data_IF_594726807725
#
_entry.id   IF_594726807725
#
_cell.length_a   1.000
_cell.length_b   1.000
_cell.length_c   1.000
_cell.angle_alpha   90.00
_cell.angle_beta   90.00
_cell.angle_gamma   90.00
#
_symmetry.space_group_name_H-M   'P 1'
#
loop_
_entity.id
_entity.type
_entity.pdbx_description
1 polymer ?
#
# COMPACT_ATOMS: atom_id res chain seq x y z
N UNK A 1 4.19 12.89 -2.28
CA UNK A 1 3.63 11.67 -2.95
C UNK A 1 2.30 11.68 -2.15
N UNK A 2 1.31 11.13 -2.76
CA UNK A 2 0.11 10.13 -1.99
C UNK A 2 -0.66 9.22 -2.97
N UNK A 3 -0.38 7.97 -3.02
CA UNK A 3 -0.95 6.64 -4.08
C UNK A 3 -1.38 5.73 -2.98
N UNK A 4 -2.36 5.08 -3.24
CA UNK A 4 -3.71 4.08 -3.25
C UNK A 4 -3.72 3.16 -4.05
N UNK A 5 -3.32 1.94 -3.96
CA UNK A 5 -3.43 0.72 -5.00
C UNK A 5 -4.11 -0.05 -4.10
N UNK A 6 -5.27 -0.71 -5.05
CA UNK A 6 -5.98 -1.85 -4.88
C UNK A 6 -5.30 -3.33 -5.82
N UNK A 7 -4.94 -4.14 -4.46
CA UNK A 7 -3.94 -5.17 -4.62
C UNK A 7 -3.93 -6.33 -4.17
N UNK A 8 -3.82 -7.39 -4.86
CA UNK A 8 -3.87 -8.72 -3.46
C UNK A 8 -2.40 -9.02 -2.95
N UNK A 9 -2.01 -9.75 -1.56
CA UNK A 9 -0.80 -9.72 -0.76
C UNK A 9 -0.09 -10.00 -1.91
N UNK A 10 0.13 -11.16 -2.74
CA UNK A 10 0.96 -12.13 -3.42
C UNK A 10 1.35 -10.80 -4.79
N UNK A 11 0.02 -9.81 -5.22
CA UNK A 11 0.70 -8.27 -5.49
C UNK A 11 1.58 -7.49 -4.94
N UNK A 12 0.73 -7.02 -3.82
CA UNK A 12 1.58 -6.52 -2.84
C UNK A 12 3.21 -7.04 -2.94
N UNK A 13 3.15 -7.99 -2.60
CA UNK A 13 4.83 -8.99 -2.26
C UNK A 13 5.59 -8.30 -3.67
N UNK A 14 5.07 -8.66 -5.00
CA UNK A 14 5.66 -8.43 -6.01
C UNK A 14 6.14 -7.24 -6.43
N UNK A 15 5.17 -6.40 -6.11
CA UNK A 15 5.07 -4.74 -6.16
C UNK A 15 6.27 -4.17 -5.53
N UNK A 16 5.79 -4.51 -4.66
CA UNK A 16 7.23 -4.15 -3.16
C UNK A 16 8.74 -4.77 -3.34
N UNK A 17 8.52 -5.86 -3.98
CA UNK A 17 9.95 -6.18 -4.06
C UNK A 17 10.80 -6.18 -5.47
N UNK A 18 10.05 -5.69 -6.31
CA UNK A 18 10.43 -5.01 -7.26
C UNK A 18 10.58 -3.59 -7.26
N UNK A 19 10.41 -2.90 -6.64
CA UNK A 19 10.50 -1.90 -6.18
C UNK A 19 11.78 -1.30 -5.34
N UNK A 20 11.93 -2.39 -4.76
CA UNK A 20 13.10 -2.30 -3.35
C UNK A 20 14.49 -2.73 -4.40
N UNK A 21 14.40 -3.93 -5.21
CA UNK A 21 15.13 -4.45 -6.29
C UNK A 21 15.68 -3.07 -7.04
N UNK A 22 14.73 -2.19 -7.51
CA UNK A 22 14.79 -1.31 -8.71
C UNK A 22 15.67 0.24 -8.02
N UNK A 23 15.25 0.07 -6.81
CA UNK A 23 15.60 1.34 -5.59
C UNK A 23 17.31 1.22 -5.26
N UNK A 24 17.32 0.26 -4.42
CA UNK A 24 18.12 0.07 -3.90
C UNK A 24 18.01 -0.12 -2.55
N UNK A 25 16.60 0.93 -2.05
CA UNK A 25 16.21 0.90 -0.86
C UNK A 25 16.24 -0.15 -0.01
N UNK A 26 16.07 0.17 1.65
CA UNK A 26 15.82 -1.51 2.32
C UNK A 26 14.21 -0.90 3.02
N UNK A 27 13.84 -1.55 3.51
CA UNK A 27 12.40 -1.92 3.85
C UNK A 27 12.77 -2.28 5.58
N UNK A 28 11.57 -1.45 6.53
CA UNK A 28 11.67 -1.75 7.75
C UNK A 28 10.52 -1.53 8.47
N UNK A 29 10.40 -2.66 8.83
CA UNK A 29 8.91 -3.35 9.82
C UNK A 29 8.88 -3.01 11.14
N UNK A 30 7.69 -2.93 11.40
CA UNK A 30 7.28 -2.92 13.11
C UNK A 30 7.26 -4.66 13.11
N UNK A 31 7.63 -5.13 13.63
CA UNK A 31 7.87 -6.15 14.14
C UNK A 31 7.57 -6.63 16.05
N UNK A 32 5.99 -6.81 16.13
CA UNK A 32 5.46 -6.80 17.32
C UNK A 32 6.31 -7.66 18.42
N UNK A 33 6.73 -8.93 18.54
CA UNK A 33 6.93 -9.71 19.16
C UNK A 33 8.35 -8.72 19.74
N UNK A 34 9.64 -8.30 19.15
CA UNK A 34 10.43 -7.53 19.63
C UNK A 34 10.06 -5.84 19.78
N UNK A 35 9.23 -5.56 19.68
CA UNK A 35 8.53 -4.12 19.60
C UNK A 35 9.46 -2.98 19.28
N UNK A 36 9.81 -3.39 18.33
CA UNK A 36 11.02 -2.58 17.39
C UNK A 36 10.62 -2.56 15.52
N UNK A 37 11.30 -1.58 15.21
CA UNK A 37 11.55 -1.98 14.09
C UNK A 37 12.66 -2.46 13.73
N UNK A 38 12.69 -3.78 12.51
CA UNK A 38 13.88 -4.41 12.02
C UNK A 38 13.77 -3.99 10.29
N UNK A 39 15.03 -4.45 9.98
CA UNK A 39 15.41 -4.14 8.64
C UNK A 39 14.83 -5.52 7.86
N UNK A 40 13.87 -5.72 6.93
CA UNK A 40 13.48 -6.97 5.97
C UNK A 40 14.51 -6.91 4.99
N UNK A 41 15.50 -8.10 4.44
CA UNK A 41 16.21 -8.39 3.35
C UNK A 41 15.34 -8.21 2.17
N UNK A 42 14.46 -9.54 2.39
CA UNK A 42 13.54 -9.74 1.69
C UNK A 42 11.82 -9.75 1.64
N UNK A 43 11.64 -9.83 1.04
CA UNK A 43 9.45 -9.75 0.81
C UNK A 43 9.53 -11.02 0.73
N UNK A 44 8.15 -11.92 1.82
CA UNK A 44 8.06 -13.05 1.30
C UNK A 44 6.21 -13.12 2.42
N UNK A 45 5.61 -14.04 1.89
CA UNK A 45 4.21 -14.10 2.22
C UNK A 45 3.77 -14.69 4.03
N UNK A 46 5.47 -15.00 4.62
CA UNK A 46 5.07 -14.88 5.86
C UNK A 46 5.42 -14.43 6.80
N UNK A 47 5.63 -12.68 6.25
CA UNK A 47 5.63 -11.59 7.09
C UNK A 47 3.95 -10.99 7.23
N UNK A 48 3.24 -11.90 6.35
CA UNK A 48 1.40 -11.44 6.14
C UNK A 48 0.80 -12.23 6.50
N UNK A 49 0.66 -12.41 7.69
CA UNK A 49 -0.05 -13.72 8.65
C UNK A 49 -1.61 -13.76 8.40
N UNK A 50 -2.31 -13.37 7.53
CA UNK A 50 -3.79 -13.52 7.02
C UNK A 50 -4.88 -13.53 8.06
N UNK A 51 -4.27 -13.94 9.29
CA UNK A 51 -5.31 -14.07 10.77
C UNK A 51 -5.02 -12.83 11.71
N UNK A 52 -3.80 -11.34 11.60
CA UNK A 52 -3.48 -10.74 12.71
C UNK A 52 -4.88 -9.34 11.78
N UNK A 53 -5.30 -8.71 12.59
CA UNK A 53 -5.73 -7.47 12.23
C UNK A 53 -4.78 -6.66 11.50
N UNK A 54 -4.40 -6.81 9.96
CA UNK A 54 -3.50 -6.23 9.11
C UNK A 54 -3.88 -4.25 9.39
N UNK A 55 -2.95 -3.86 10.04
CA UNK A 55 -2.65 -2.12 9.23
C UNK A 55 -0.84 -2.41 10.60
N UNK A 56 -0.15 -2.62 8.97
CA UNK A 56 1.03 -2.88 9.51
C UNK A 56 1.83 -1.08 8.97
N UNK A 57 2.56 -0.77 9.82
CA UNK A 57 3.76 0.34 9.61
C UNK A 57 5.02 -0.12 9.10
N UNK A 58 5.10 -0.18 7.48
CA UNK A 58 6.04 -0.05 6.91
C UNK A 58 6.98 1.23 6.39
N UNK A 59 8.14 0.93 6.43
CA UNK A 59 8.75 2.43 5.97
C UNK A 59 10.14 2.08 5.11
N UNK A 60 9.92 2.74 3.93
CA UNK A 60 11.38 2.52 2.80
C UNK A 60 11.66 3.54 2.62
N UNK A 61 13.11 3.11 2.57
CA UNK A 61 14.69 4.14 2.50
C UNK A 61 15.80 4.30 2.32
N UNK A 62 16.68 4.48 2.39
CA UNK A 62 18.07 4.86 2.15
C UNK A 62 18.63 3.63 3.28
N UNK A 63 19.89 2.82 2.94
CA UNK A 63 20.50 1.93 4.04
C UNK A 63 21.13 2.68 5.38
N UNK A 64 21.68 4.35 4.87
CA UNK A 64 21.99 5.25 5.64
C UNK A 64 20.91 5.97 6.87
N UNK A 65 19.76 5.33 7.12
CA UNK A 65 18.47 5.86 7.59
C UNK A 65 18.39 4.80 8.65
N UNK A 66 18.51 3.39 8.43
CA UNK A 66 18.67 2.22 9.28
C UNK A 66 18.55 2.35 10.84
N UNK A 67 19.78 3.18 10.99
CA UNK A 67 20.57 3.16 12.45
C UNK A 67 19.26 4.17 13.02
N UNK A 68 18.36 5.49 12.64
CA UNK A 68 17.66 5.91 12.90
C UNK A 68 16.20 5.57 13.12
N UNK A 69 15.75 4.40 12.10
CA UNK A 69 14.38 3.83 12.14
C UNK A 69 14.82 2.49 13.24
N UNK A 70 15.88 2.14 12.80
CA UNK A 70 15.44 1.07 14.38
C UNK A 70 15.66 1.20 15.73
N UNK A 71 16.50 2.30 16.04
CA UNK A 71 16.60 2.88 17.16
C UNK A 71 14.86 3.36 18.13
N UNK A 72 13.88 3.10 16.89
CA UNK A 72 12.63 3.89 17.84
C UNK A 72 12.02 2.38 17.63
N UNK A 73 10.33 3.20 18.09
CA UNK A 73 9.48 2.30 18.34
C UNK A 73 8.27 2.84 17.52
N UNK A 74 6.76 2.02 17.55
CA UNK A 74 5.82 2.64 16.44
C UNK A 74 5.33 3.75 17.47
N UNK A 75 5.58 3.82 18.48
CA UNK A 75 5.37 5.13 19.42
C UNK A 75 6.02 6.23 19.42
N UNK A 76 7.39 6.14 19.04
CA UNK A 76 8.67 7.12 18.90
C UNK A 76 8.94 7.29 17.82
N UNK A 77 8.59 6.86 17.11
CA UNK A 77 8.66 7.37 15.19
C UNK A 77 8.07 8.13 15.24
N UNK A 78 8.26 9.81 14.91
CA UNK A 78 7.36 10.67 14.73
C UNK A 78 7.58 11.07 13.31
N UNK A 79 6.38 12.10 13.12
CA UNK A 79 6.74 12.89 11.77
C UNK A 79 7.82 13.17 11.47
N UNK A 80 8.89 14.25 11.84
CA UNK A 80 9.99 14.32 11.88
C UNK A 80 11.25 13.21 11.96
N UNK A 81 11.08 11.92 12.25
CA UNK A 81 12.36 11.19 11.80
C UNK A 81 11.83 10.40 10.65
N UNK A 82 10.52 10.44 10.19
CA UNK A 82 10.01 9.54 9.16
C UNK A 82 10.06 10.79 7.78
N UNK A 83 11.05 11.69 7.90
CA UNK A 83 11.41 12.27 6.93
C UNK A 83 12.85 11.59 5.95
N UNK A 84 12.40 11.71 4.46
CA UNK A 84 13.23 10.80 3.73
C UNK A 84 12.83 9.24 3.76
N UNK A 85 11.74 8.96 4.52
CA UNK A 85 11.07 7.76 4.10
C UNK A 85 9.87 7.93 3.90
N UNK A 86 9.42 6.87 2.86
CA UNK A 86 7.88 6.24 2.49
C UNK A 86 7.47 5.52 3.63
N UNK A 87 6.09 5.54 3.86
CA UNK A 87 5.40 4.91 4.73
C UNK A 87 4.11 4.35 3.45
N UNK A 88 4.77 2.87 3.99
CA UNK A 88 3.88 2.29 3.07
C UNK A 88 2.46 1.55 4.59
N UNK A 89 2.01 1.41 3.97
CA UNK A 89 0.12 0.97 4.79
C UNK A 89 -0.63 -0.01 3.99
N UNK A 90 -0.23 -1.30 4.62
CA UNK A 90 -0.69 -2.58 3.87
C UNK A 90 -2.25 -2.81 4.52
N UNK A 91 -2.85 -2.39 4.21
CA UNK A 91 -4.22 -2.59 5.07
C UNK A 91 -5.08 -1.95 5.67
N UNK A 92 -6.24 -1.74 6.43
CA UNK A 92 -6.95 -0.86 6.98
C UNK A 92 -8.48 -1.56 7.41
N UNK A 93 -9.64 -0.24 7.62
CA UNK A 93 -10.47 -0.64 8.58
C UNK A 93 -11.30 -2.75 7.79
N UNK A 94 -11.30 -3.63 8.84
CA UNK A 94 -11.74 -4.88 8.35
C UNK A 94 -11.13 -5.92 8.36
N UNK A 95 -10.98 -6.89 8.91
CA UNK A 95 -9.88 -8.01 9.14
C UNK A 95 -9.94 -9.57 7.88
N UNK A 96 -10.49 -8.48 6.37
CA UNK A 96 -10.50 -9.37 5.33
C UNK A 96 -10.36 -9.42 3.94
N UNK A 97 -9.64 -8.18 4.21
CA UNK A 97 -9.30 -7.17 2.91
C UNK A 97 -7.71 -7.29 2.72
N UNK A 98 -7.71 -8.21 1.73
CA UNK A 98 -6.66 -8.15 0.61
C UNK A 98 -6.79 -6.56 -0.09
N UNK A 99 -5.67 -6.14 0.08
CA UNK A 99 -6.03 -4.76 0.55
C UNK A 99 -5.39 -3.62 0.14
N UNK A 100 -6.19 -2.60 -0.34
CA UNK A 100 -5.43 -0.94 -0.50
C UNK A 100 -4.42 -1.08 0.11
N UNK A 101 -2.84 -0.20 -0.96
CA UNK A 101 -2.04 -0.18 -0.36
C UNK A 101 -2.01 1.31 -0.16
N UNK A 102 -1.60 2.31 0.66
CA UNK A 102 -1.15 3.48 0.57
C UNK A 102 0.62 3.78 0.50
N UNK A 103 0.97 4.41 -0.31
CA UNK A 103 2.55 4.77 -0.26
C UNK A 103 2.00 6.26 0.15
N UNK A 104 2.66 7.32 1.12
CA UNK A 104 2.90 8.63 1.55
C UNK A 104 4.15 8.84 1.90
N UNK A 105 4.19 10.10 1.55
CA UNK A 105 6.18 10.53 1.47
C UNK A 105 5.99 12.11 1.73
N UNK A 106 6.93 12.23 2.55
CA UNK A 106 7.42 13.94 2.02
C UNK A 106 8.07 14.14 0.52
N UNK A 107 8.36 15.69 0.27
CA UNK A 107 9.11 16.01 -0.59
C UNK A 107 10.86 15.72 -0.66
N UNK A 108 10.74 14.38 -0.24
CA UNK A 108 12.18 14.17 -0.08
C UNK A 108 13.09 13.76 -1.95
N UNK A 109 14.27 13.19 -1.73
CA UNK A 109 14.74 12.32 -2.98
C UNK A 109 14.33 11.48 -2.83
N UNK A 110 14.31 10.64 -1.85
CA UNK A 110 13.35 9.32 -1.34
C UNK A 110 12.08 9.05 -2.24
N UNK A 111 11.77 10.19 -1.85
CA UNK A 111 10.42 10.41 -2.56
C UNK A 111 10.29 10.54 -4.31
N UNK A 112 10.81 11.03 -4.21
CA UNK A 112 11.19 11.24 -5.97
C UNK A 112 11.71 9.94 -6.93
N UNK A 113 12.13 9.27 -6.61
CA UNK A 113 13.44 7.82 -6.45
C UNK A 113 11.76 6.97 -6.59
N UNK A 114 11.32 6.56 -5.52
CA UNK A 114 9.71 5.79 -5.31
C UNK A 114 8.92 6.33 -6.09
N UNK A 115 8.59 7.63 -6.60
CA UNK A 115 7.50 7.81 -7.08
C UNK A 115 7.64 7.63 -8.56
N UNK A 116 8.70 7.73 -9.29
CA UNK A 116 9.25 7.44 -10.63
C UNK A 116 8.87 5.88 -10.82
N UNK A 117 9.76 5.09 -9.68
CA UNK A 117 9.72 3.77 -10.20
C UNK A 117 8.65 2.97 -9.43
N UNK A 118 7.76 4.00 -8.96
CA UNK A 118 6.28 3.11 -8.78
C UNK A 118 5.11 3.69 -9.92
N UNK A 119 5.37 4.58 -10.47
CA UNK A 119 4.86 5.20 -12.00
C UNK A 119 5.06 4.13 -13.04
N UNK A 120 6.06 3.34 -13.28
CA UNK A 120 6.62 2.09 -14.32
C UNK A 120 5.73 0.99 -13.67
N UNK A 121 6.12 0.36 -12.50
CA UNK A 121 5.49 -0.75 -12.03
C UNK A 121 4.23 -0.16 -11.95
N UNK A 122 3.44 0.41 -11.92
CA UNK A 122 1.91 0.94 -11.66
C UNK A 122 1.13 0.74 -13.22
N UNK A 123 2.26 0.93 -14.31
CA UNK A 123 1.80 0.67 -15.55
C UNK A 123 2.00 -0.45 -16.34
N UNK A 124 2.38 -1.37 -15.51
CA UNK A 124 3.35 -2.53 -15.65
C UNK A 124 1.90 -3.61 -15.27
N UNK A 125 1.30 -3.48 -13.81
CA UNK A 125 0.66 -4.47 -13.11
C UNK A 125 -0.04 -3.82 -12.77
N UNK A 126 -0.62 -2.33 -12.96
CA UNK A 126 -2.17 -1.58 -12.52
C UNK A 126 -2.57 -1.20 -13.70
N UNK A 127 -3.65 -0.35 -13.37
CA UNK A 127 -4.42 0.64 -14.10
C UNK A 127 -4.83 1.47 -13.11
N UNK A 128 -5.37 2.99 -13.86
CA UNK A 128 -5.80 3.92 -13.08
C UNK A 128 -6.99 4.43 -13.56
N UNK A 129 -7.64 4.63 -12.64
CA UNK A 129 -9.28 4.58 -12.60
C UNK A 129 -9.77 3.52 -12.80
N UNK A 130 -11.63 3.14 -12.25
CA UNK A 130 -12.45 2.17 -12.28
C UNK A 130 -13.98 2.86 -12.69
N UNK A 131 -14.56 2.60 -13.38
CA UNK A 131 -15.91 2.53 -13.37
C UNK A 131 -16.80 1.55 -12.24
N UNK A 132 -17.71 2.55 -11.54
CA UNK A 132 -18.65 1.98 -11.40
C UNK A 132 -19.33 0.44 -11.44
N UNK A 133 -20.40 -0.23 -11.13
CA UNK A 133 -20.96 -1.80 -11.65
C UNK A 133 -22.04 -0.65 -12.65
N UNK A 134 -22.60 0.34 -12.39
CA UNK A 134 -23.70 0.60 -13.18
C UNK A 134 -22.98 2.21 -13.98
N UNK A 135 -21.86 1.76 -14.48
CA UNK A 135 -20.79 2.52 -15.38
C UNK A 135 -20.98 3.68 -15.00
N UNK A 136 -21.12 4.48 -13.73
CA UNK A 136 -20.98 5.63 -13.49
C UNK A 136 -19.35 5.92 -13.54
N UNK A 137 -18.46 6.75 -13.85
CA UNK A 137 -17.78 7.51 -13.48
C UNK A 137 -17.40 8.77 -12.01
N UNK A 138 -16.27 8.18 -11.19
CA UNK A 138 -16.47 9.17 -10.01
C UNK A 138 -15.36 9.56 -10.30
N UNK A 139 -14.80 10.89 -9.55
CA UNK A 139 -13.10 11.66 -9.57
C UNK A 139 -12.21 10.83 -8.38
N UNK A 140 -12.87 9.97 -7.38
CA UNK A 140 -12.33 9.36 -6.45
C UNK A 140 -11.63 8.12 -6.80
N UNK A 141 -12.45 7.70 -7.33
CA UNK A 141 -11.95 6.26 -8.24
C UNK A 141 -10.84 6.08 -8.94
N UNK A 142 -10.87 7.52 -9.90
CA UNK A 142 -9.85 7.76 -11.12
C UNK A 142 -8.56 8.30 -10.27
N UNK A 143 -8.12 8.40 -8.70
CA UNK A 143 -6.94 8.94 -8.37
C UNK A 143 -6.28 7.33 -8.08
N UNK A 144 -6.90 6.37 -8.05
CA UNK A 144 -6.70 5.35 -7.20
C UNK A 144 -6.22 4.03 -8.49
N UNK A 145 -5.01 3.42 -8.57
CA UNK A 145 -4.77 2.42 -9.20
C UNK A 145 -5.23 1.05 -8.75
N UNK A 146 -5.41 -0.36 -9.63
CA UNK A 146 -6.24 -1.39 -9.50
C UNK A 146 -5.59 -2.41 -10.40
N UNK A 147 -4.97 -3.37 -9.66
CA UNK A 147 -4.77 -4.57 -10.29
C UNK A 147 -5.75 -5.20 -10.80
N UNK A 148 -5.30 -6.29 -12.12
CA UNK A 148 -6.39 -6.99 -12.53
C UNK A 148 -6.93 -7.65 -11.48
N UNK A 149 -5.91 -8.50 -10.58
CA UNK A 149 -6.76 -9.63 -9.58
C UNK A 149 -7.42 -8.90 -8.44
N UNK A 150 -6.72 -7.46 -8.25
CA UNK A 150 -8.09 -7.18 -7.33
C UNK A 150 -9.42 -6.24 -8.10
N UNK A 151 -9.18 -6.25 -9.33
CA UNK A 151 -10.77 -6.29 -10.08
C UNK A 151 -11.44 -7.49 -10.59
N UNK A 152 -10.92 -8.58 -10.43
CA UNK A 152 -11.40 -9.70 -10.78
C UNK A 152 -11.73 -10.56 -9.64
N UNK A 153 -11.36 -9.96 -8.04
CA UNK A 153 -11.27 -10.48 -7.05
C UNK A 153 -13.23 -10.36 -6.91
N UNK A 154 -13.83 -9.85 -7.27
CA UNK A 154 -15.63 -9.64 -7.08
C UNK A 154 -15.77 -8.80 -6.04
N UNK A 155 -14.64 -8.40 -4.96
CA UNK A 155 -14.63 -7.81 -3.57
C UNK A 155 -15.52 -6.47 -3.51
N UNK A 156 -16.18 -6.17 -2.88
CA UNK A 156 -17.36 -4.66 -2.57
C UNK A 156 -16.50 -3.90 -2.17
N UNK A 157 -15.43 -3.46 -3.28
CA UNK A 157 -14.49 -2.14 -2.88
C UNK A 157 -14.93 -0.30 -2.59
N UNK A 158 -15.82 -0.15 -2.05
CA UNK A 158 -16.87 0.73 -2.05
C UNK A 158 -16.39 1.19 -0.39
N UNK A 159 -16.38 -0.23 0.34
CA UNK A 159 -16.15 -0.16 1.56
C UNK A 159 -15.04 0.89 2.11
N UNK A 160 -13.35 0.49 1.29
CA UNK A 160 -12.59 0.87 1.50
C UNK A 160 -12.40 2.44 0.84
N UNK A 161 -13.26 2.93 -0.20
CA UNK A 161 -13.15 4.25 -0.57
C UNK A 161 -14.26 5.15 0.22
N UNK A 162 -14.54 4.85 1.40
CA UNK A 162 -14.76 6.04 2.68
C UNK A 162 -16.38 6.07 2.29
N UNK A 163 -16.79 5.32 1.17
CA UNK A 163 -18.72 5.73 0.91
C UNK A 163 -19.40 5.41 2.14
N UNK A 164 -18.85 5.34 2.96
CA UNK A 164 -19.48 4.56 4.36
C UNK A 164 -20.32 3.67 4.66
N UNK A 165 -20.84 2.79 4.99
CA UNK A 165 -22.41 1.56 5.30
C UNK A 165 -23.32 2.18 4.82
N UNK A 166 -23.40 2.82 3.05
CA UNK A 166 -24.48 2.29 2.51
C UNK A 166 -25.02 0.90 1.95
N UNK A 167 -25.74 0.30 2.17
CA UNK A 167 -26.03 -1.15 2.67
C UNK A 167 -26.47 -1.46 1.52
N UNK A 168 -27.26 -0.41 0.48
CA UNK A 168 -27.70 -0.60 -1.05
C UNK A 168 -26.36 -0.45 -2.06
N UNK A 169 -25.49 0.51 -1.89
CA UNK A 169 -24.26 0.39 -2.37
C UNK A 169 -23.13 -0.76 -2.35
N UNK A 170 -23.30 -1.48 -1.24
CA UNK A 170 -22.83 -2.17 -1.04
C UNK A 170 -23.09 -3.72 -0.88
N UNK A 171 -24.25 -3.88 -1.27
CA UNK A 171 -24.51 -4.98 -2.10
C UNK A 171 -24.66 -5.49 -3.45
N UNK A 172 -23.85 -4.38 -4.58
CA UNK A 172 -23.36 -4.35 -5.42
C UNK A 172 -21.92 -4.45 -5.42
N UNK A 173 -22.04 -5.67 -5.98
CA UNK A 173 -20.56 -6.14 -6.31
C UNK A 173 -19.60 -5.46 -7.72
N UNK A 174 -18.76 -4.42 -7.17
CA UNK A 174 -17.68 -4.55 -7.49
C UNK A 174 -17.72 -3.28 -8.59
N UNK A 175 -16.83 -3.21 -9.20
CA UNK A 175 -15.61 -1.80 -10.00
C UNK A 175 -15.33 -2.38 -11.38
N UNK A 176 -15.44 -1.93 -12.11
CA UNK A 176 -14.56 -2.47 -14.08
C UNK A 176 -13.87 -1.21 -14.18
N UNK A 177 -12.70 -2.19 -15.11
CA UNK A 177 -11.98 -0.83 -15.46
C UNK A 177 -12.65 0.06 -16.91
N UNK A 178 -12.26 1.10 -16.89
CA UNK A 178 -12.45 2.17 -17.58
C UNK A 178 -11.93 1.44 -19.42
N UNK A 179 -12.74 1.84 -20.29
CA UNK A 179 -12.57 1.37 -21.44
C UNK A 179 -10.88 2.70 -21.95
#
# INVERSE_FOLDING_TARGET
MDKVIFLTSEDFIKINSELLKSTGFCLYFWRDTDKRFVRLDDLDFTILDENEPFSYDWFVGEKKDEKRVISHTKETLRREERKGLITLTYGGEDQYAIGATRYSADNSNVEKIVNRELNKLFKKYARKGVLESNGTANKITDNYYWTEKALSSGKNWRLFLGRGVREKCNSMPGFTPKP
#
